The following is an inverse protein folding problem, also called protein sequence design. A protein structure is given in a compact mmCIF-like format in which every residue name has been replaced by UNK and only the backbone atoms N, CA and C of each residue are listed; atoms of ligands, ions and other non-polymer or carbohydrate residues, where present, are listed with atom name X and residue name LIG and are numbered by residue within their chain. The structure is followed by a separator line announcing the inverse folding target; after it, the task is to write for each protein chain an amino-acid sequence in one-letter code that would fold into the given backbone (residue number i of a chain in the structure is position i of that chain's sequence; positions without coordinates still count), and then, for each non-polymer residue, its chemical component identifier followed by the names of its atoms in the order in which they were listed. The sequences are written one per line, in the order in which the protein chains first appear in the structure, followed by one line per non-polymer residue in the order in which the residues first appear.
data_IF_038703840187
#
_entry.id   IF_038703840187
#
_cell.length_a   1.000
_cell.length_b   1.000
_cell.length_c   1.000
_cell.angle_alpha   90.00
_cell.angle_beta   90.00
_cell.angle_gamma   90.00
#
_symmetry.space_group_name_H-M   'P 1'
#
loop_
_entity.id
_entity.type
_entity.pdbx_description
1 polymer ?
#
# COMPACT_ATOMS: atom_id res chain seq x y z
N UNK A 1 -8.97 18.86 7.43
CA UNK A 1 -8.17 19.51 8.31
C UNK A 1 -7.10 19.28 8.48
N UNK A 2 -5.94 19.98 7.89
CA UNK A 2 -4.07 19.58 7.85
C UNK A 2 -4.05 19.28 9.51
N UNK A 3 -3.25 18.11 9.18
CA UNK A 3 -2.69 17.36 10.50
C UNK A 3 -1.15 18.30 11.04
N UNK A 4 -1.41 18.96 11.30
CA UNK A 4 -0.58 20.11 11.88
C UNK A 4 0.85 19.25 12.86
N UNK A 5 0.28 17.94 13.12
CA UNK A 5 1.44 17.14 13.55
C UNK A 5 2.75 16.67 12.46
N UNK A 6 1.65 16.21 11.25
CA UNK A 6 2.53 15.14 10.43
C UNK A 6 3.26 16.60 9.43
N UNK A 7 2.46 17.86 9.47
CA UNK A 7 3.46 18.86 8.63
C UNK A 7 4.68 19.21 8.96
N UNK A 8 4.60 18.87 10.55
CA UNK A 8 5.73 19.17 11.44
C UNK A 8 6.93 17.84 11.18
N UNK A 9 6.43 16.91 11.20
CA UNK A 9 6.86 15.34 10.98
C UNK A 9 7.91 15.66 9.51
N UNK A 10 7.26 15.83 8.51
CA UNK A 10 7.30 15.65 7.16
C UNK A 10 8.88 17.17 7.24
N UNK A 11 8.34 18.20 7.75
CA UNK A 11 8.91 19.34 7.65
C UNK A 11 10.72 18.93 8.14
N UNK A 12 10.90 18.50 9.56
CA UNK A 12 12.06 17.94 10.23
C UNK A 12 12.62 16.32 9.56
N UNK A 13 11.99 15.35 8.79
CA UNK A 13 12.49 14.11 8.14
C UNK A 13 13.07 14.82 7.19
N UNK A 14 12.70 16.06 6.07
CA UNK A 14 13.36 16.52 5.04
C UNK A 14 14.70 17.35 5.42
N UNK A 15 14.64 18.06 6.79
CA UNK A 15 15.67 18.68 7.16
C UNK A 15 17.26 17.10 7.70
N UNK A 16 16.55 15.84 7.57
CA UNK A 16 17.27 14.76 8.04
C UNK A 16 16.78 14.20 9.64
N UNK A 17 16.04 14.68 10.19
CA UNK A 17 15.35 14.12 11.43
C UNK A 17 15.21 12.72 11.17
N UNK A 18 15.57 11.55 11.75
CA UNK A 18 15.51 10.40 11.42
C UNK A 18 14.28 10.04 12.32
N UNK A 19 14.29 10.89 14.23
CA UNK A 19 13.12 10.57 14.94
C UNK A 19 11.33 11.38 14.20
N UNK A 20 11.82 12.05 13.65
CA UNK A 20 10.22 12.41 12.56
C UNK A 20 9.95 11.73 11.65
N UNK A 21 11.15 10.76 10.89
CA UNK A 21 11.03 9.82 9.60
C UNK A 21 10.00 8.66 10.42
N UNK A 22 10.36 7.77 11.66
CA UNK A 22 10.31 7.09 12.33
C UNK A 22 9.04 7.28 12.72
N UNK A 23 8.38 8.20 13.18
CA UNK A 23 7.30 8.90 13.62
C UNK A 23 6.08 8.37 12.69
N UNK A 24 6.44 9.39 10.93
CA UNK A 24 5.72 9.07 9.72
C UNK A 24 5.81 7.52 9.60
N UNK A 25 6.58 6.80 10.16
CA UNK A 25 6.77 5.12 9.83
C UNK A 25 5.79 4.79 9.88
N UNK A 26 6.14 4.62 11.78
CA UNK A 26 5.12 3.85 12.57
C UNK A 26 3.38 4.48 12.19
N UNK A 27 3.14 5.68 12.33
CA UNK A 27 1.87 6.15 11.69
C UNK A 27 0.92 5.69 10.50
N UNK A 28 2.02 5.03 8.97
CA UNK A 28 1.86 4.60 8.11
C UNK A 28 2.01 2.93 7.88
N UNK A 29 2.80 3.03 8.31
CA UNK A 29 3.16 1.12 8.42
C UNK A 29 1.99 0.02 8.07
N UNK A 30 1.19 0.01 9.04
CA UNK A 30 -0.22 -0.58 8.51
C UNK A 30 -0.73 -0.50 7.52
N UNK A 31 -1.13 0.71 6.79
CA UNK A 31 -1.91 1.16 5.60
C UNK A 31 -0.88 0.93 4.10
N UNK A 32 0.44 1.35 4.47
CA UNK A 32 1.46 0.94 3.26
C UNK A 32 1.26 -0.45 3.33
N UNK A 33 1.27 -1.74 4.44
CA UNK A 33 1.22 -3.28 4.64
C UNK A 33 0.23 -3.63 3.56
N UNK A 34 -1.22 -3.18 4.18
CA UNK A 34 -2.57 -2.95 3.73
C UNK A 34 -2.35 -2.90 1.99
N UNK A 35 -1.62 -2.39 1.73
CA UNK A 35 -1.73 -1.53 0.02
C UNK A 35 -0.97 -2.72 -0.48
N UNK A 36 0.29 -3.10 0.30
CA UNK A 36 1.25 -4.07 -0.64
C UNK A 36 0.67 -5.16 -0.59
N UNK A 37 -0.41 -5.54 0.26
CA UNK A 37 -0.81 -7.03 0.33
C UNK A 37 -1.62 -6.93 0.15
N UNK A 38 -2.79 -6.24 -1.43
CA UNK A 38 -3.66 -6.23 -1.70
C UNK A 38 -3.15 -6.28 -3.13
N UNK A 39 -1.99 -5.81 -3.27
CA UNK A 39 -1.31 -5.67 -4.48
C UNK A 39 -0.33 -6.42 -5.10
N UNK A 40 0.14 -7.58 -4.10
CA UNK A 40 1.27 -8.10 -4.12
C UNK A 40 0.09 -9.65 -3.85
N UNK A 41 0.87 -10.78 -4.26
CA UNK A 41 0.61 -12.37 -4.30
C UNK A 41 0.87 -13.25 -3.53
N UNK A 42 2.09 -12.62 -2.46
CA UNK A 42 2.34 -13.03 -1.35
C UNK A 42 2.65 -12.26 -0.59
N UNK A 43 3.03 -12.52 1.25
CA UNK A 43 3.52 -11.88 2.65
C UNK A 43 4.48 -11.20 2.04
N UNK A 44 5.53 -12.06 1.74
CA UNK A 44 7.04 -11.88 1.86
C UNK A 44 7.59 -11.23 0.40
N UNK A 45 6.63 -10.56 -0.59
CA UNK A 45 6.32 -9.67 -1.62
C UNK A 45 6.07 -8.25 -1.38
N UNK A 46 5.04 -8.17 -0.48
CA UNK A 46 3.82 -7.05 0.53
C UNK A 46 5.38 -6.03 1.30
N UNK A 47 6.14 -7.09 2.06
CA UNK A 47 6.64 -6.78 2.88
C UNK A 47 8.15 -6.00 2.03
N UNK A 48 8.62 -6.57 1.21
CA UNK A 48 9.55 -6.05 0.55
C UNK A 48 9.10 -4.96 -0.10
N UNK A 49 7.78 -4.93 -1.07
CA UNK A 49 7.53 -3.51 -1.55
C UNK A 49 7.38 -2.46 -0.45
N UNK A 50 7.06 -2.63 1.16
CA UNK A 50 7.01 -2.17 1.50
C UNK A 50 8.26 -1.01 2.30
N UNK A 51 8.77 -2.30 2.43
CA UNK A 51 10.11 -1.51 3.28
C UNK A 51 11.35 -0.39 2.15
N UNK A 52 11.38 -1.04 0.41
CA UNK A 52 11.50 -0.23 -0.73
C UNK A 52 10.36 0.99 -0.75
N UNK A 53 9.36 1.33 -0.54
CA UNK A 53 8.67 2.68 -0.53
C UNK A 53 9.32 3.31 0.69
N UNK A 54 9.09 2.54 1.93
CA UNK A 54 9.93 3.87 3.10
C UNK A 54 10.82 3.84 2.47
N UNK A 55 11.88 3.30 2.01
CA UNK A 55 13.18 3.46 1.84
C UNK A 55 13.53 4.68 0.60
N UNK A 56 12.44 4.02 -0.21
CA UNK A 56 12.35 5.69 -1.34
C UNK A 56 12.11 6.83 -0.73
N UNK A 57 10.79 6.61 -0.04
CA UNK A 57 10.50 7.86 0.71
C UNK A 57 11.41 8.52 1.46
N UNK A 58 11.94 8.36 2.15
CA UNK A 58 13.40 8.53 3.26
C UNK A 58 14.20 9.43 2.04
N UNK A 59 14.73 8.71 1.20
CA UNK A 59 15.60 9.19 0.17
C UNK A 59 15.06 10.50 -0.36
N UNK A 60 13.95 10.24 -1.12
CA UNK A 60 12.77 11.46 -1.78
C UNK A 60 12.63 12.25 -1.02
N UNK A 61 12.59 12.37 0.45
CA UNK A 61 12.22 13.54 1.33
C UNK A 61 12.70 14.74 0.76
N UNK A 62 13.57 14.74 0.72
CA UNK A 62 14.35 15.98 0.52
C UNK A 62 13.91 17.07 -0.59
N UNK A 63 13.69 16.04 -1.70
CA UNK A 63 12.97 16.84 -3.13
C UNK A 63 11.84 16.59 -2.72
N UNK A 64 10.66 16.53 -2.04
CA UNK A 64 8.99 16.73 -1.84
C UNK A 64 9.07 17.77 -1.53
N UNK A 65 8.24 18.32 -2.83
CA UNK A 65 7.75 19.46 -2.73
C UNK A 65 6.64 20.04 -2.15
N UNK A 66 5.67 19.22 -1.59
CA UNK A 66 4.07 19.10 -0.93
C UNK A 66 2.84 19.03 -2.29
N UNK A 67 2.78 19.04 -3.50
CA UNK A 67 2.10 19.13 -4.57
C UNK A 67 0.92 18.41 -4.64
N UNK A 68 1.69 17.31 -3.36
CA UNK A 68 0.35 16.28 -3.20
C UNK A 68 0.47 16.15 -1.52
N UNK A 69 -0.68 15.76 -0.79
CA UNK A 69 -0.10 15.35 0.65
C UNK A 69 0.87 14.42 0.72
N UNK A 70 1.64 13.93 1.94
CA UNK A 70 2.58 12.94 2.44
C UNK A 70 1.87 11.53 2.05
N UNK A 71 0.69 11.57 2.85
CA UNK A 71 -0.03 9.83 2.26
C UNK A 71 -0.07 9.82 0.61
N UNK A 72 -0.58 10.55 0.35
CA UNK A 72 -0.63 10.39 -1.25
C UNK A 72 0.73 10.01 -1.92
N UNK A 73 1.56 10.74 -2.13
CA UNK A 73 2.83 10.49 -2.09
C UNK A 73 3.09 9.05 -1.94
N UNK A 74 2.98 8.91 -0.10
CA UNK A 74 3.50 7.19 -0.11
C UNK A 74 3.17 6.56 -0.71
N UNK A 75 1.91 6.42 -0.78
CA UNK A 75 0.86 5.44 -1.38
C UNK A 75 1.50 5.29 -2.77
N UNK A 76 2.00 6.09 -3.89
CA UNK A 76 2.70 5.91 -4.79
C UNK A 76 3.23 5.68 -4.71
N UNK A 77 4.26 5.89 -4.10
CA UNK A 77 6.25 4.86 -3.67
C UNK A 77 5.20 3.68 -3.41
N UNK A 78 4.47 3.25 -2.59
CA UNK A 78 4.33 1.90 -2.01
C UNK A 78 3.76 0.92 -3.78
N UNK A 79 2.33 1.63 -4.40
CA UNK A 79 2.36 1.23 -5.38
C UNK A 79 2.87 0.81 -6.77
N UNK A 80 3.87 1.39 -6.67
CA UNK A 80 5.36 1.57 -7.47
C UNK A 80 5.63 0.35 -7.17
N UNK A 81 6.01 0.20 -5.75
CA UNK A 81 7.33 -0.18 -5.66
C UNK A 81 6.27 -2.10 -5.88
N UNK A 82 5.10 -1.92 -5.83
CA UNK A 82 4.35 -3.35 -6.27
C UNK A 82 4.58 -3.42 -7.40
N UNK A 83 3.97 -2.59 -8.69
CA UNK A 83 4.10 -3.04 -9.82
C UNK A 83 5.76 -3.07 -10.33
N UNK A 84 6.74 -2.56 -9.70
CA UNK A 84 8.29 -3.08 -10.47
C UNK A 84 8.27 -4.87 -9.87
N UNK A 85 8.03 -4.67 -8.42
CA UNK A 85 8.40 -6.30 -7.98
C UNK A 85 7.67 -7.52 -8.61
N UNK A 86 5.95 -6.85 -9.06
CA UNK A 86 5.18 -7.98 -10.18
C UNK A 86 6.13 -8.36 -11.62
N UNK A 87 6.21 -7.18 -12.13
CA UNK A 87 7.26 -6.97 -13.25
C UNK A 87 8.24 -7.91 -13.45
N UNK A 88 9.28 -8.04 -12.46
CA UNK A 88 10.31 -8.53 -12.34
C UNK A 88 10.21 -10.02 -11.85
N UNK A 89 9.20 -10.37 -11.21
CA UNK A 89 8.48 -11.77 -11.05
C UNK A 89 8.04 -11.80 -12.60
N UNK A 90 7.08 -11.32 -13.36
CA UNK A 90 6.68 -11.82 -14.46
C UNK A 90 7.59 -12.46 -15.34
N UNK A 91 9.11 -11.84 -15.31
CA UNK A 91 10.04 -11.80 -16.10
C UNK A 91 10.40 -13.63 -15.67
N UNK A 92 10.31 -13.61 -14.71
CA UNK A 92 11.01 -14.85 -14.07
C UNK A 92 9.63 -16.29 -13.76
N UNK A 93 8.91 -16.05 -13.62
CA UNK A 93 8.05 -17.35 -12.88
C UNK A 93 7.17 -17.80 -14.61
N UNK A 94 7.70 -17.82 -15.37
CA UNK A 94 6.92 -19.13 -16.49
C UNK A 94 6.78 -20.28 -16.05
N UNK A 95 6.93 -20.77 -14.32
CA UNK A 95 7.20 -21.67 -13.96
C UNK A 95 6.71 -22.03 -12.49
N UNK A 96 5.96 -21.27 -12.17
CA UNK A 96 5.56 -21.29 -10.37
C UNK A 96 3.89 -21.02 -10.35
N UNK A 97 3.31 -22.45 -10.04
CA UNK A 97 1.89 -22.41 -9.88
C UNK A 97 1.28 -21.67 -8.46
N UNK A 98 0.28 -21.12 -8.65
CA UNK A 98 -0.01 -20.57 -7.06
C UNK A 98 0.36 -21.27 -5.98
N UNK A 99 1.14 -20.26 -4.87
CA UNK A 99 1.73 -20.63 -4.04
C UNK A 99 -0.09 -19.93 -3.00
N UNK A 100 -0.04 -20.98 -2.58
CA UNK A 100 -1.69 -21.42 -1.54
C UNK A 100 -0.54 -21.01 -0.20
N UNK A 101 -1.00 -19.48 0.21
CA UNK A 101 -0.39 -19.71 1.40
C UNK A 101 -1.47 -18.77 2.36
N UNK A 102 -2.59 -19.10 2.82
CA UNK A 102 -3.40 -18.20 3.08
C UNK A 102 -2.87 -17.97 4.47
N UNK A 103 -2.27 -16.88 4.99
CA UNK A 103 -2.07 -16.09 6.28
C UNK A 103 -2.82 -15.24 6.48
N UNK A 104 -4.09 -15.01 7.05
CA UNK A 104 -4.62 -13.87 7.15
C UNK A 104 -3.50 -12.71 7.69
N UNK A 105 -3.59 -12.08 6.28
CA UNK A 105 -3.40 -10.13 6.99
C UNK A 105 -4.66 -9.81 7.17
N UNK A 106 -5.13 -9.86 8.77
CA UNK A 106 -5.85 -8.97 9.19
C UNK A 106 -6.30 -7.72 8.90
N UNK A 107 -7.23 -7.08 7.35
CA UNK A 107 -7.47 -5.90 8.19
C UNK A 107 -8.43 -5.62 9.44
N UNK A 108 -7.88 -4.97 10.47
CA UNK A 108 -8.34 -4.82 11.38
C UNK A 108 -9.11 -3.33 11.06
N UNK A 109 -10.50 -3.78 11.50
CA UNK A 109 -11.78 -3.30 11.06
C UNK A 109 -12.07 -2.54 12.57
N UNK A 110 -12.29 -1.42 12.86
CA UNK A 110 -12.99 -1.19 14.63
C UNK A 110 -13.96 -1.84 14.53
N UNK A 111 -13.97 -2.42 15.11
CA UNK A 111 -15.16 -3.19 16.72
C UNK A 111 -16.46 -3.00 16.11
N UNK A 112 -17.52 -3.15 15.48
CA UNK A 112 -18.62 -4.15 16.14
C UNK A 112 -18.34 -5.47 15.78
N UNK A 113 -18.94 -6.47 16.36
CA UNK A 113 -18.74 -7.77 16.70
C UNK A 113 -19.53 -8.29 15.29
N UNK A 114 -19.66 -8.91 14.49
CA UNK A 114 -20.63 -9.18 13.50
C UNK A 114 -21.06 -10.75 13.70
N UNK A 115 -22.35 -11.00 13.72
CA UNK A 115 -22.97 -12.17 13.91
C UNK A 115 -21.70 -13.58 13.45
N UNK A 116 -21.45 -14.61 13.30
CA UNK A 116 -20.81 -15.77 12.94
C UNK A 116 -21.32 -15.93 11.32
N UNK A 117 -22.37 -15.63 11.24
CA UNK A 117 -22.98 -15.90 9.76
C UNK A 117 -22.74 -14.13 9.10
N UNK A 118 -22.70 -13.08 9.37
CA UNK A 118 -22.46 -12.34 8.62
C UNK A 118 -20.32 -11.83 8.22
N UNK A 119 -20.02 -12.58 9.39
CA UNK A 119 -18.69 -13.07 9.90
C UNK A 119 -18.36 -13.77 7.76
N UNK A 120 -19.05 -14.92 8.11
CA UNK A 120 -19.18 -15.80 6.91
C UNK A 120 -19.30 -15.20 5.52
N UNK A 121 -20.36 -14.34 5.55
CA UNK A 121 -20.81 -13.26 4.32
C UNK A 121 -19.96 -12.76 3.56
N UNK A 122 -19.21 -11.75 4.67
CA UNK A 122 -18.10 -10.99 4.96
C UNK A 122 -16.68 -11.43 4.33
N UNK A 123 -16.36 -12.42 5.05
CA UNK A 123 -15.56 -13.17 4.33
C UNK A 123 -15.56 -13.49 2.87
N UNK A 124 -16.34 -14.53 2.77
CA UNK A 124 -16.59 -14.75 1.01
C UNK A 124 -16.45 -14.07 0.46
N UNK A 125 -17.45 -12.58 0.30
CA UNK A 125 -17.22 -11.52 -0.52
C UNK A 125 -15.34 -10.72 -0.82
N UNK A 126 -15.09 -10.93 0.83
CA UNK A 126 -13.63 -10.41 0.54
C UNK A 126 -12.61 -11.34 -0.08
N UNK A 127 -12.86 -12.24 0.03
CA UNK A 127 -12.35 -13.39 -1.07
C UNK A 127 -12.42 -13.16 -2.64
N UNK A 128 -13.51 -13.02 -2.94
CA UNK A 128 -14.32 -12.70 -4.35
C UNK A 128 -13.83 -11.45 -4.63
N UNK A 129 -13.37 -10.37 -3.82
CA UNK A 129 -12.82 -9.49 -4.30
C UNK A 129 -11.11 -9.61 -4.29
N UNK A 130 -10.53 -10.27 -3.84
CA UNK A 130 -8.87 -10.22 -3.80
C UNK A 130 -8.84 -11.04 -5.04
N UNK A 131 -9.66 -12.32 -5.33
CA UNK A 131 -9.85 -12.80 -6.32
C UNK A 131 -9.60 -12.23 -7.58
N UNK A 132 -10.73 -11.49 -7.58
CA UNK A 132 -11.52 -10.22 -8.66
C UNK A 132 -9.84 -9.30 -8.94
N UNK A 133 -9.26 -8.98 -7.50
CA UNK A 133 -8.28 -8.33 -8.07
C UNK A 133 -6.99 -8.88 -8.43
N UNK A 134 -6.89 -10.00 -8.57
CA UNK A 134 -5.49 -10.98 -8.43
C UNK A 134 -5.86 -11.62 -9.93
N UNK A 135 -6.61 -11.41 -10.80
CA UNK A 135 -7.27 -11.43 -12.08
C UNK A 135 -6.98 -10.07 -13.27
N UNK A 136 -6.59 -9.46 -12.10
CA UNK A 136 -6.27 -7.76 -13.06
C UNK A 136 -4.96 -7.77 -13.60
N UNK A 137 -4.22 -6.95 -14.36
CA UNK A 137 -3.09 -6.44 -14.25
C UNK A 137 -1.99 -5.78 -13.33
N UNK A 138 -1.03 -5.55 -12.81
CA UNK A 138 -0.72 -4.90 -12.26
C UNK A 138 -0.63 -3.42 -12.03
N UNK A 139 -0.94 -2.76 -13.22
CA UNK A 139 -1.18 -1.45 -13.45
C UNK A 139 -3.23 -0.99 -13.30
N UNK A 140 -3.81 -2.27 -13.70
CA UNK A 140 -5.07 -2.03 -13.59
C UNK A 140 -5.26 -1.95 -11.83
N UNK A 141 -4.74 -3.05 -11.34
CA UNK A 141 -5.29 -3.60 -9.98
C UNK A 141 -4.82 -1.90 -9.10
N UNK A 142 -3.56 -1.35 -9.70
CA UNK A 142 -2.62 -0.20 -8.70
C UNK A 142 -3.76 0.88 -8.86
N UNK A 143 -4.76 0.95 -10.38
CA UNK A 143 -6.04 2.43 -9.96
C UNK A 143 -7.04 1.96 -9.64
N UNK A 144 -7.16 0.84 -9.34
CA UNK A 144 -8.37 0.41 -8.19
C UNK A 144 -8.06 0.46 -6.54
N UNK A 145 -7.23 0.38 -6.25
CA UNK A 145 -6.74 0.22 -4.97
C UNK A 145 -6.24 1.57 -4.45
N UNK A 146 -5.58 2.62 -5.56
CA UNK A 146 -5.46 3.66 -5.47
C UNK A 146 -6.41 5.02 -5.31
N UNK A 147 -7.77 4.50 -6.35
CA UNK A 147 -8.87 4.74 -6.35
C UNK A 147 -10.15 4.65 -5.34
N UNK A 148 -10.51 3.03 -5.07
CA UNK A 148 -11.21 2.89 -4.37
C UNK A 148 -11.13 2.74 -2.92
N UNK A 149 -9.58 2.59 -2.28
CA UNK A 149 -9.51 2.30 -0.95
C UNK A 149 -8.77 3.24 -0.79
N UNK A 150 -7.79 4.10 -0.95
CA UNK A 150 -6.88 5.16 -0.38
C UNK A 150 -7.41 6.86 -1.39
N UNK A 151 -8.81 6.93 -1.81
CA UNK A 151 -9.59 7.73 -2.73
C UNK A 151 -8.80 8.87 -2.86
N UNK A 152 -7.49 8.52 -3.89
CA UNK A 152 -6.63 9.84 -4.67
C UNK A 152 -7.67 9.85 -5.75
N UNK A 153 -7.20 10.90 -6.46
CA UNK A 153 -8.06 11.66 -7.52
C UNK A 153 -7.36 11.11 -8.98
N UNK A 154 -8.32 10.29 -10.21
CA UNK A 154 -7.82 10.18 -11.24
C UNK A 154 -6.29 11.25 -11.61
N UNK A 155 -6.21 12.54 -10.97
CA UNK A 155 -4.84 13.06 -11.41
C UNK A 155 -3.66 12.47 -10.82
N UNK A 156 -4.14 12.69 -9.58
CA UNK A 156 -3.00 12.13 -9.04
C UNK A 156 -2.80 10.96 -9.26
N UNK A 157 -3.71 9.61 -9.48
CA UNK A 157 -3.01 8.69 -10.05
C UNK A 157 -2.36 8.30 -11.56
N UNK A 158 -2.89 8.82 -12.16
CA UNK A 158 -2.27 9.79 -13.70
C UNK A 158 -0.86 9.89 -13.18
N UNK A 159 -0.14 10.50 -12.21
CA UNK A 159 1.00 10.96 -11.56
C UNK A 159 1.96 9.75 -11.49
N UNK A 160 1.26 8.79 -10.72
CA UNK A 160 2.04 7.57 -10.42
C UNK A 160 2.77 6.48 -11.24
N UNK A 161 1.81 6.89 -13.10
CA UNK A 161 2.18 6.29 -14.13
C UNK A 161 2.87 6.28 -14.72
#
# INVERSE_FOLDING_TARGET
MRDLQEEKWVADARRGDTAAFESLLRRYEKRVLALTGRMCRNPEDAQEAAQEAFLAAWQGLPSFRGDASFSTWLYRLASNACVDLMRREGRHSNAAGPSLNDEETGLDVPDTAPSPQESAERKELREQIEEGLRSLSPEHRQVLILREIHQLSYEEIAQSL
#
